data_IF_195763376454
#
_entry.id   IF_195763376454
#
_cell.length_a   1.000
_cell.length_b   1.000
_cell.length_c   1.000
_cell.angle_alpha   90.00
_cell.angle_beta   90.00
_cell.angle_gamma   90.00
#
_symmetry.space_group_name_H-M   'P 1'
#
loop_
_entity.id
_entity.type
_entity.pdbx_description
1 polymer ?
#
# COMPACT_ATOMS: atom_id res chain seq x y z
N UNK A 1 25.10 -7.12 16.60
CA UNK A 1 24.02 -6.54 15.93
C UNK A 1 24.15 -5.11 16.62
N UNK A 2 24.01 -3.96 15.81
CA UNK A 2 23.93 -2.75 15.98
C UNK A 2 22.73 -2.47 16.62
N UNK A 3 22.60 -1.13 17.45
CA UNK A 3 21.18 -0.85 18.36
C UNK A 3 20.47 -0.66 17.14
N UNK A 4 20.34 0.69 16.23
CA UNK A 4 19.57 0.81 15.20
C UNK A 4 19.50 -0.36 14.29
N UNK A 5 19.95 -1.66 14.30
CA UNK A 5 18.92 -2.70 13.19
C UNK A 5 18.15 -3.51 14.33
N UNK A 6 18.32 -3.48 15.61
CA UNK A 6 17.49 -3.83 16.59
C UNK A 6 16.77 -3.53 16.99
N UNK A 7 16.42 -1.98 16.64
CA UNK A 7 15.18 -0.71 16.81
C UNK A 7 14.26 -0.90 15.85
N UNK A 8 15.20 -1.64 14.52
CA UNK A 8 13.64 -1.38 12.97
C UNK A 8 13.35 -2.73 13.27
N UNK A 9 13.68 -4.27 13.63
CA UNK A 9 13.04 -5.18 13.82
C UNK A 9 12.35 -4.87 15.15
N UNK A 10 12.44 -3.97 15.84
CA UNK A 10 11.32 -4.18 16.68
C UNK A 10 10.47 -3.36 16.55
N UNK A 11 10.52 -2.15 16.02
CA UNK A 11 9.16 -1.51 15.72
C UNK A 11 8.73 -1.94 14.21
N UNK A 12 8.92 -2.77 13.73
CA UNK A 12 8.51 -3.66 12.26
C UNK A 12 7.52 -4.82 13.22
N UNK A 13 7.92 -5.57 13.97
CA UNK A 13 7.54 -6.39 14.93
C UNK A 13 6.07 -5.60 15.78
N UNK A 14 6.61 -4.14 16.60
CA UNK A 14 4.99 -3.66 16.72
C UNK A 14 4.17 -3.56 15.63
N UNK A 15 4.27 -2.88 14.76
CA UNK A 15 4.06 -2.52 13.30
C UNK A 15 2.76 -3.58 13.16
N UNK A 16 3.45 -5.26 13.21
CA UNK A 16 2.50 -5.92 12.44
C UNK A 16 1.70 -6.72 13.92
N UNK A 17 2.04 -6.45 15.19
CA UNK A 17 1.47 -6.56 16.44
C UNK A 17 0.38 -5.62 16.07
N UNK A 18 0.69 -4.60 15.85
CA UNK A 18 -0.73 -3.50 15.78
C UNK A 18 -1.45 -4.13 14.92
N UNK A 19 -1.23 -4.51 13.67
CA UNK A 19 -2.12 -4.88 12.70
C UNK A 19 -2.29 -6.08 12.59
N UNK A 20 -2.17 -6.74 13.50
CA UNK A 20 -3.18 -8.21 13.81
C UNK A 20 -3.94 -8.14 15.00
N UNK A 21 -3.77 -6.69 15.94
CA UNK A 21 -4.84 -6.46 16.94
C UNK A 21 -6.06 -5.79 15.72
N UNK A 22 -5.63 -4.80 14.93
CA UNK A 22 -6.83 -4.71 13.83
C UNK A 22 -7.47 -5.15 13.33
N UNK A 23 -6.89 -6.38 12.97
CA UNK A 23 -7.31 -7.17 12.17
C UNK A 23 -8.45 -8.07 12.69
N UNK A 24 -7.94 -8.63 13.91
CA UNK A 24 -9.14 -8.96 15.17
C UNK A 24 -10.12 -7.94 15.37
N UNK A 25 -9.93 -7.44 15.58
CA UNK A 25 -10.95 -5.66 15.67
C UNK A 25 -11.99 -5.57 14.68
N UNK A 26 -11.64 -6.08 13.58
CA UNK A 26 -12.36 -5.56 12.18
C UNK A 26 -13.36 -6.86 12.15
N UNK A 27 -12.22 -8.45 12.64
CA UNK A 27 -13.36 -9.91 12.55
C UNK A 27 -14.04 -9.73 13.50
N UNK A 28 -14.04 -9.34 14.63
CA UNK A 28 -15.52 -8.78 15.73
C UNK A 28 -16.45 -7.98 15.48
N UNK A 29 -15.99 -7.44 14.53
CA UNK A 29 -17.31 -6.18 13.89
C UNK A 29 -18.70 -7.12 13.45
N UNK A 30 -19.44 -6.41 13.36
CA UNK A 30 -20.74 -7.15 12.49
C UNK A 30 -20.80 -7.18 11.05
N UNK A 31 -20.86 -8.62 10.77
CA UNK A 31 -20.76 -8.32 9.12
C UNK A 31 -22.13 -8.58 8.46
N UNK A 32 -23.08 -8.13 8.94
CA UNK A 32 -24.34 -7.51 8.66
C UNK A 32 -25.54 -8.78 8.44
N UNK A 33 -26.24 -8.76 7.67
CA UNK A 33 -27.42 -9.83 7.26
C UNK A 33 -26.48 -11.19 6.56
N UNK A 34 -27.28 -12.22 6.59
CA UNK A 34 -26.97 -13.18 6.21
C UNK A 34 -26.80 -13.28 4.47
N UNK A 35 -27.61 -12.28 3.99
CA UNK A 35 -27.40 -12.34 2.31
C UNK A 35 -26.34 -10.79 2.42
N UNK A 36 -25.77 -10.32 3.04
CA UNK A 36 -24.36 -9.86 3.20
C UNK A 36 -23.05 -10.37 3.51
N UNK A 37 -23.18 -11.55 4.23
CA UNK A 37 -22.65 -12.61 4.59
C UNK A 37 -22.21 -13.78 3.47
N UNK A 38 -22.97 -14.05 2.55
CA UNK A 38 -22.97 -14.97 1.42
C UNK A 38 -22.62 -14.09 0.09
N UNK A 39 -22.93 -12.76 0.10
CA UNK A 39 -22.17 -11.83 -1.26
C UNK A 39 -20.79 -12.08 -0.80
N UNK A 40 -20.24 -11.61 0.43
CA UNK A 40 -18.98 -11.05 0.63
C UNK A 40 -17.86 -12.59 0.79
N UNK A 41 -18.44 -14.04 0.89
CA UNK A 41 -18.37 -15.27 0.73
C UNK A 41 -17.77 -15.32 -0.50
N UNK A 42 -18.16 -15.05 -1.61
CA UNK A 42 -18.23 -15.61 -3.22
C UNK A 42 -17.09 -14.24 -3.32
N UNK A 43 -17.09 -13.06 -2.93
CA UNK A 43 -16.20 -12.25 -2.91
C UNK A 43 -14.76 -12.73 -2.82
N UNK A 44 -14.79 -13.43 -1.24
CA UNK A 44 -13.22 -13.35 -0.46
C UNK A 44 -12.69 -15.08 -1.52
N UNK A 45 -13.59 -15.56 -1.84
CA UNK A 45 -13.82 -16.92 -2.67
C UNK A 45 -12.92 -16.33 -3.89
N UNK A 46 -13.65 -15.38 -4.48
CA UNK A 46 -12.85 -15.11 -6.28
C UNK A 46 -11.61 -14.38 -5.79
N UNK A 47 -11.19 -13.72 -4.36
CA UNK A 47 -10.51 -13.07 -4.38
C UNK A 47 -9.02 -14.24 -4.09
N UNK A 48 -9.50 -14.73 -2.88
CA UNK A 48 -7.92 -16.27 -2.59
C UNK A 48 -7.80 -16.95 -3.90
N UNK A 49 -9.01 -17.43 -4.71
CA UNK A 49 -8.77 -18.30 -6.15
C UNK A 49 -7.73 -17.33 -7.04
N UNK A 50 -7.88 -16.15 -7.32
CA UNK A 50 -6.74 -15.93 -8.15
C UNK A 50 -5.57 -15.69 -7.24
N UNK A 51 -5.48 -14.74 -5.67
CA UNK A 51 -3.89 -14.91 -5.41
C UNK A 51 -3.59 -16.73 -5.37
N UNK A 52 -4.26 -17.45 -5.04
CA UNK A 52 -4.12 -18.85 -5.43
C UNK A 52 -3.11 -19.36 -6.64
N UNK A 53 -3.89 -18.92 -7.80
CA UNK A 53 -3.20 -18.67 -9.52
C UNK A 53 -2.23 -17.99 -9.67
N UNK A 54 -2.02 -16.45 -9.26
CA UNK A 54 -1.14 -15.96 -9.12
C UNK A 54 0.35 -16.51 -8.61
N UNK A 55 0.04 -16.56 -7.32
CA UNK A 55 1.00 -17.30 -6.15
C UNK A 55 2.09 -18.53 -7.04
N UNK A 56 1.33 -19.16 -8.19
CA UNK A 56 1.39 -20.57 -8.50
C UNK A 56 2.41 -20.83 -9.29
N UNK A 57 2.08 -19.24 -10.27
CA UNK A 57 2.97 -18.70 -11.60
C UNK A 57 4.00 -18.03 -11.00
N UNK A 58 4.13 -17.23 -10.23
CA UNK A 58 4.77 -16.01 -9.32
C UNK A 58 6.22 -17.01 -8.78
N UNK A 59 5.89 -18.19 -8.23
CA UNK A 59 6.66 -19.46 -7.96
C UNK A 59 7.64 -20.01 -8.69
N UNK A 60 6.92 -20.38 -9.91
CA UNK A 60 8.29 -20.83 -10.74
C UNK A 60 9.01 -19.27 -11.13
N UNK A 61 8.96 -18.13 -11.34
CA UNK A 61 8.92 -17.17 -11.62
C UNK A 61 10.05 -17.32 -10.69
N UNK A 62 9.96 -16.99 -9.26
CA UNK A 62 11.00 -16.46 -8.30
C UNK A 62 12.00 -17.74 -8.69
N UNK A 63 11.82 -19.25 -8.52
CA UNK A 63 12.62 -19.81 -9.09
C UNK A 63 13.75 -20.29 -10.08
N UNK A 64 12.94 -19.95 -11.49
CA UNK A 64 14.04 -19.33 -12.22
C UNK A 64 14.47 -18.47 -12.39
N UNK A 65 14.37 -17.32 -11.77
CA UNK A 65 15.00 -16.09 -11.76
C UNK A 65 16.14 -15.91 -10.52
N UNK A 66 16.01 -16.76 -9.38
CA UNK A 66 16.51 -17.01 -7.71
C UNK A 66 18.13 -17.92 -8.87
N UNK A 67 17.35 -19.20 -9.41
CA UNK A 67 18.71 -19.69 -10.32
C UNK A 67 19.43 -19.13 -11.08
N UNK A 68 19.23 -18.20 -11.94
CA UNK A 68 20.15 -17.33 -12.81
C UNK A 68 20.90 -16.30 -12.19
N UNK A 69 20.21 -15.26 -10.80
CA UNK A 69 21.26 -14.85 -9.96
C UNK A 69 21.80 -15.43 -9.34
N UNK A 70 21.76 -16.37 -9.15
CA UNK A 70 22.80 -17.61 -8.09
C UNK A 70 23.99 -17.94 -8.82
N UNK A 71 23.33 -18.28 -9.93
CA UNK A 71 24.79 -18.64 -11.36
C UNK A 71 25.68 -17.27 -11.89
N UNK A 72 25.08 -16.54 -11.83
CA UNK A 72 25.79 -15.34 -12.43
C UNK A 72 26.03 -14.16 -11.87
N UNK A 73 25.24 -14.36 -10.39
CA UNK A 73 25.82 -13.49 -9.51
C UNK A 73 26.67 -13.57 -8.16
N UNK A 74 25.81 -14.50 -7.18
CA UNK A 74 25.95 -14.95 -6.19
C UNK A 74 24.59 -15.65 -5.19
N UNK A 75 24.55 -16.39 -4.74
CA UNK A 75 23.60 -17.63 -3.75
C UNK A 75 23.36 -16.79 -2.95
N UNK A 76 23.73 -15.95 -2.10
CA UNK A 76 23.44 -14.83 -1.11
C UNK A 76 22.66 -13.50 -1.82
N UNK A 77 22.89 -13.41 -3.02
CA UNK A 77 21.90 -12.41 -3.62
C UNK A 77 20.92 -12.76 -4.20
N UNK A 78 20.50 -14.07 -4.50
CA UNK A 78 19.43 -15.05 -4.72
C UNK A 78 18.71 -15.31 -3.40
N UNK A 79 19.17 -15.87 -2.51
CA UNK A 79 18.39 -16.01 -0.89
C UNK A 79 17.77 -14.73 -0.38
N UNK A 80 18.65 -13.27 -0.83
CA UNK A 80 18.30 -12.47 -0.03
C UNK A 80 16.88 -11.84 -1.30
N UNK A 81 17.03 -12.18 -2.70
CA UNK A 81 16.04 -11.81 -3.70
C UNK A 81 14.61 -12.64 -3.24
N UNK A 82 14.96 -14.35 -3.16
CA UNK A 82 13.78 -15.18 -2.64
C UNK A 82 12.73 -14.68 -1.46
N UNK A 83 13.74 -13.96 -0.41
CA UNK A 83 13.56 -13.38 0.85
C UNK A 83 13.13 -12.05 0.13
N UNK A 84 12.91 -11.06 -0.02
CA UNK A 84 12.12 -10.20 -0.68
C UNK A 84 10.81 -10.52 -1.30
N UNK A 85 11.16 -11.52 -2.22
CA UNK A 85 9.76 -11.79 -2.90
C UNK A 85 8.69 -12.49 -2.19
N UNK A 86 8.93 -13.47 -1.02
CA UNK A 86 8.15 -14.34 0.13
C UNK A 86 7.42 -13.09 1.27
N UNK A 87 8.54 -11.96 1.49
CA UNK A 87 7.70 -10.70 2.23
C UNK A 87 6.54 -10.27 2.01
N UNK A 88 7.18 -9.51 0.01
CA UNK A 88 6.10 -8.84 -1.23
C UNK A 88 5.05 -9.54 -0.83
N UNK A 89 5.37 -11.01 -1.08
CA UNK A 89 3.34 -12.13 -1.20
C UNK A 89 2.63 -12.08 -0.02
N UNK A 90 3.51 -12.26 1.38
CA UNK A 90 3.23 -12.44 2.72
C UNK A 90 2.36 -10.81 2.73
N UNK A 91 2.59 -9.70 2.43
CA UNK A 91 2.08 -8.33 2.30
C UNK A 91 0.94 -8.53 1.82
N UNK A 92 1.07 -8.86 0.76
CA UNK A 92 -0.85 -8.77 -0.45
C UNK A 92 -1.45 -9.41 0.27
N UNK A 93 -1.23 -10.83 0.66
CA UNK A 93 -2.22 -11.67 1.09
C UNK A 93 -2.38 -11.32 2.60
N UNK A 94 -1.74 -10.30 3.34
CA UNK A 94 -2.40 -10.03 4.62
C UNK A 94 -3.58 -9.21 4.18
N UNK A 95 -3.05 -8.28 3.83
CA UNK A 95 -3.56 -7.14 2.81
C UNK A 95 -5.22 -7.78 2.19
N UNK A 96 -5.13 -8.52 1.56
CA UNK A 96 -6.23 -9.46 0.61
C UNK A 96 -7.36 -9.82 1.53
N UNK A 97 -7.00 -10.46 2.37
CA UNK A 97 -7.18 -11.49 3.50
C UNK A 97 -8.10 -10.42 4.65
N UNK A 98 -7.56 -9.36 4.70
CA UNK A 98 -8.28 -8.13 6.06
C UNK A 98 -9.47 -7.84 5.12
N UNK A 99 -8.53 -7.18 4.16
CA UNK A 99 -9.75 -6.13 3.55
C UNK A 99 -11.05 -6.69 2.77
N UNK A 100 -10.94 -7.96 2.03
CA UNK A 100 -12.22 -8.86 1.72
C UNK A 100 -13.27 -8.78 2.89
N UNK A 101 -12.31 -8.91 4.50
CA UNK A 101 -13.59 -8.74 5.78
C UNK A 101 -13.87 -7.81 5.99
N UNK A 102 -13.25 -6.50 5.88
CA UNK A 102 -13.29 -5.66 6.40
C UNK A 102 -14.59 -4.75 5.54
N UNK A 103 -14.89 -5.14 4.39
CA UNK A 103 -15.62 -4.61 3.15
C UNK A 103 -17.26 -4.83 3.56
N UNK A 104 -17.48 -5.57 3.72
CA UNK A 104 -18.73 -5.99 4.16
C UNK A 104 -19.31 -5.25 5.56
N UNK A 105 -18.11 -5.31 6.40
CA UNK A 105 -18.36 -4.94 8.01
C UNK A 105 -18.80 -3.37 7.72
N UNK A 106 -17.72 -2.65 6.76
CA UNK A 106 -17.90 -1.42 6.56
C UNK A 106 -19.03 -1.17 6.09
N UNK A 107 -20.13 -2.22 4.85
CA UNK A 107 -21.34 -1.72 4.25
C UNK A 107 -22.12 -1.89 5.92
N UNK A 108 -22.05 -2.54 6.77
CA UNK A 108 -22.95 -3.14 7.88
C UNK A 108 -22.74 -1.82 8.67
N UNK A 109 -21.67 -1.05 9.18
CA UNK A 109 -21.19 -0.18 9.84
C UNK A 109 -21.69 1.26 9.57
N UNK A 110 -21.84 1.31 7.88
CA UNK A 110 -22.54 2.57 7.12
C UNK A 110 -24.29 2.86 7.11
N UNK A 111 -24.39 2.14 7.71
CA UNK A 111 -25.85 1.61 7.76
C UNK A 111 -26.11 2.75 9.07
N UNK A 112 -25.17 3.02 10.20
CA UNK A 112 -25.07 3.41 11.69
C UNK A 112 -25.24 4.72 11.32
N UNK A 113 -23.36 5.02 10.41
CA UNK A 113 -23.24 6.16 10.18
C UNK A 113 -21.99 6.71 9.25
N UNK A 114 -21.26 7.32 9.08
CA UNK A 114 -20.31 7.98 8.37
C UNK A 114 -19.34 7.20 9.27
N UNK A 115 -19.09 7.88 10.11
CA UNK A 115 -17.38 7.62 11.39
C UNK A 115 -17.95 6.44 12.02
N UNK A 116 -18.57 5.68 11.60
CA UNK A 116 -18.41 4.02 12.13
C UNK A 116 -17.93 3.60 11.04
N UNK A 117 -18.62 3.36 10.19
CA UNK A 117 -18.18 3.00 8.60
C UNK A 117 -16.62 3.24 8.30
N UNK A 118 -15.83 4.46 8.58
CA UNK A 118 -14.62 5.23 8.47
C UNK A 118 -13.64 4.44 8.95
N UNK A 119 -14.00 3.87 10.34
CA UNK A 119 -13.40 3.36 11.31
C UNK A 119 -12.72 1.97 10.75
N UNK A 120 -13.80 1.45 10.22
CA UNK A 120 -13.99 0.34 10.05
C UNK A 120 -12.68 0.32 8.60
N UNK A 121 -13.05 0.82 7.67
CA UNK A 121 -12.55 0.50 6.57
C UNK A 121 -10.78 1.01 6.28
N UNK A 122 -10.80 2.10 7.48
CA UNK A 122 -9.43 2.26 7.52
C UNK A 122 -9.01 1.90 8.49
N UNK A 123 -9.53 1.10 9.23
CA UNK A 123 -8.63 -0.03 10.04
C UNK A 123 -8.00 -0.98 9.21
N UNK A 124 -9.28 -1.36 7.88
CA UNK A 124 -8.03 -2.73 7.15
C UNK A 124 -7.44 -1.78 6.13
N UNK A 125 -7.62 -0.75 5.61
CA UNK A 125 -6.34 -0.37 4.90
C UNK A 125 -4.68 -0.01 6.01
N UNK A 126 -5.55 0.11 7.19
CA UNK A 126 -4.57 0.46 8.09
C UNK A 126 -3.70 -1.18 8.26
N UNK A 127 -4.35 -1.94 7.83
CA UNK A 127 -3.67 -3.59 8.43
C UNK A 127 -2.23 -3.49 6.98
N UNK A 128 -3.16 -3.09 6.10
CA UNK A 128 -2.14 -3.71 4.98
C UNK A 128 -0.85 -2.90 4.82
N UNK A 129 -1.26 -1.50 5.27
CA UNK A 129 0.06 -0.39 5.61
C UNK A 129 0.50 -0.68 6.41
N UNK A 130 0.57 -0.60 7.59
CA UNK A 130 1.55 -1.05 9.50
C UNK A 130 2.26 -2.88 8.39
N UNK A 131 1.70 -3.84 7.50
CA UNK A 131 1.64 -5.02 7.16
C UNK A 131 3.06 -4.56 6.49
N UNK A 132 2.81 -3.80 5.21
CA UNK A 132 3.98 -3.15 4.37
C UNK A 132 4.83 -2.80 5.47
N UNK A 133 5.52 -2.17 5.64
CA UNK A 133 5.92 -1.31 6.78
C UNK A 133 6.83 -2.33 7.97
N UNK A 134 5.97 -2.81 8.18
CA UNK A 134 6.45 -3.70 9.50
C UNK A 134 7.36 -5.06 8.59
N UNK A 135 6.97 -5.46 7.95
CA UNK A 135 7.61 -6.98 7.02
C UNK A 135 8.56 -6.31 6.47
N UNK A 136 9.12 -4.88 5.68
CA UNK A 136 9.88 -4.51 5.17
C UNK A 136 10.71 -3.44 5.47
N UNK A 137 10.89 -3.42 7.02
CA UNK A 137 11.70 -2.83 7.49
C UNK A 137 12.41 -4.38 8.16
N UNK A 138 11.83 -4.84 9.10
CA UNK A 138 12.10 -6.10 9.62
C UNK A 138 13.01 -6.81 8.77
N UNK A 139 12.24 -7.12 7.09
CA UNK A 139 12.95 -8.22 6.48
C UNK A 139 14.37 -7.41 6.16
N UNK A 140 14.03 -6.32 5.46
CA UNK A 140 15.19 -5.43 5.13
C UNK A 140 16.50 -5.47 6.14
N UNK A 141 16.41 -5.15 7.39
CA UNK A 141 17.60 -5.08 8.72
C UNK A 141 17.44 -6.57 9.09
N UNK A 142 17.00 -7.52 8.73
CA UNK A 142 17.60 -8.96 9.36
C UNK A 142 18.66 -9.20 7.67
N UNK A 143 17.98 -9.00 6.66
CA UNK A 143 18.68 -9.44 5.61
C UNK A 143 19.94 -8.61 5.45
N UNK A 144 20.32 -7.50 5.89
CA UNK A 144 21.33 -5.94 6.28
C UNK A 144 22.32 -7.05 7.38
N UNK A 145 21.95 -7.42 8.21
CA UNK A 145 22.37 -8.09 8.98
C UNK A 145 23.01 -9.83 9.20
N UNK A 146 22.23 -10.48 8.09
CA UNK A 146 22.53 -11.77 8.10
C UNK A 146 23.64 -11.99 7.05
N UNK A 147 23.54 -10.45 6.15
CA UNK A 147 24.54 -10.92 5.02
C UNK A 147 25.85 -9.89 5.09
N UNK A 148 26.37 -9.81 6.35
CA UNK A 148 27.15 -8.98 6.98
C UNK A 148 27.79 -7.28 6.60
N UNK A 149 26.07 -7.02 6.20
CA UNK A 149 25.92 -5.64 6.03
C UNK A 149 26.40 -5.40 4.11
N UNK A 150 26.67 -6.08 3.66
CA UNK A 150 26.49 -6.09 2.14
C UNK A 150 25.53 -5.62 1.32
N UNK A 151 25.90 -4.33 0.69
CA UNK A 151 24.82 -3.44 0.22
C UNK A 151 24.08 -4.24 -0.69
N UNK A 152 25.65 -4.86 -1.94
CA UNK A 152 25.06 -5.43 -3.42
C UNK A 152 24.12 -6.57 -3.11
N UNK A 153 24.67 -7.55 -1.83
CA UNK A 153 23.52 -8.37 -1.60
C UNK A 153 22.29 -8.07 -0.93
N UNK A 154 22.00 -7.04 -0.68
CA UNK A 154 20.80 -6.59 0.05
C UNK A 154 20.12 -6.10 -1.09
N UNK A 155 20.28 -5.20 -2.09
CA UNK A 155 19.63 -5.15 -3.50
C UNK A 155 19.14 -6.38 -3.77
N UNK A 156 19.33 -7.30 -3.89
CA UNK A 156 18.82 -8.58 -4.25
C UNK A 156 16.96 -8.48 -3.29
N UNK A 157 16.99 -8.26 -2.06
CA UNK A 157 15.86 -7.93 -1.17
C UNK A 157 15.06 -7.24 -2.23
N UNK A 158 15.36 -5.61 -2.85
CA UNK A 158 14.38 -5.25 -3.49
C UNK A 158 13.80 -5.35 -4.74
N UNK A 159 14.98 -6.39 -5.49
CA UNK A 159 14.61 -7.05 -6.89
C UNK A 159 13.58 -7.67 -6.53
N UNK A 160 13.54 -8.99 -5.80
CA UNK A 160 12.25 -9.46 -5.20
C UNK A 160 11.05 -9.30 -4.85
N UNK A 161 11.48 -7.89 -4.31
CA UNK A 161 10.22 -7.08 -4.04
C UNK A 161 9.28 -6.66 -5.37
N UNK A 162 10.21 -6.19 -6.07
CA UNK A 162 9.74 -5.05 -7.18
C UNK A 162 9.76 -6.29 -8.67
N UNK A 163 9.97 -7.38 -8.17
CA UNK A 163 9.41 -8.93 -9.10
C UNK A 163 8.16 -8.94 -9.13
N UNK A 164 7.50 -9.29 -7.76
CA UNK A 164 6.48 -9.71 -7.37
C UNK A 164 5.63 -8.34 -7.50
N UNK A 165 5.96 -7.51 -7.31
CA UNK A 165 4.66 -5.98 -7.34
C UNK A 165 4.55 -5.76 -8.84
N UNK A 166 5.57 -6.07 -10.10
CA UNK A 166 4.57 -5.90 -11.34
C UNK A 166 3.99 -6.99 -11.55
N UNK A 167 4.39 -7.88 -11.24
CA UNK A 167 3.05 -9.12 -11.57
C UNK A 167 2.22 -8.95 -10.73
N UNK A 168 1.84 -8.59 -9.68
CA UNK A 168 0.88 -8.60 -8.72
C UNK A 168 0.25 -7.41 -9.07
N UNK A 169 0.54 -6.36 -9.97
CA UNK A 169 -0.10 -4.52 -10.19
C UNK A 169 -0.38 -5.00 -11.97
N UNK A 170 0.37 -5.49 -12.59
CA UNK A 170 -0.23 -5.67 -13.93
C UNK A 170 -1.37 -6.96 -14.47
N UNK A 171 -1.25 -8.30 -13.19
CA UNK A 171 -2.21 -8.90 -13.24
C UNK A 171 -3.33 -8.47 -12.59
N UNK A 172 -3.21 -8.05 -11.44
CA UNK A 172 -4.27 -7.63 -10.64
C UNK A 172 -5.09 -6.59 -11.61
N UNK A 173 -4.45 -5.45 -12.34
CA UNK A 173 -5.08 -4.42 -12.96
C UNK A 173 -5.55 -5.09 -14.22
N UNK A 174 -5.30 -5.82 -14.58
CA UNK A 174 -6.10 -6.40 -16.21
C UNK A 174 -6.54 -7.07 -15.96
N UNK A 175 -7.21 -7.97 -14.35
CA UNK A 175 -7.95 -8.52 -14.19
C UNK A 175 -9.03 -7.46 -13.61
N UNK A 176 -8.74 -6.97 -13.15
CA UNK A 176 -10.02 -5.77 -12.56
C UNK A 176 -10.60 -4.64 -13.77
N UNK A 177 -10.21 -4.42 -14.20
CA UNK A 177 -10.39 -3.67 -15.91
C UNK A 177 -11.08 -4.67 -16.29
N UNK A 178 -10.82 -5.90 -16.71
CA UNK A 178 -11.53 -7.15 -17.42
C UNK A 178 -12.93 -7.00 -16.62
N UNK A 179 -12.97 -7.33 -15.73
CA UNK A 179 -14.03 -7.42 -14.61
C UNK A 179 -15.10 -6.62 -14.34
N UNK A 180 -14.94 -4.71 -14.27
CA UNK A 180 -15.31 -3.94 -14.23
C UNK A 180 -16.09 -3.56 -15.96
N UNK A 181 -15.36 -3.39 -16.49
CA UNK A 181 -16.09 -3.26 -18.18
C UNK A 181 -16.87 -4.73 -18.76
N UNK A 182 -16.30 -5.82 -18.48
CA UNK A 182 -17.71 -6.77 -18.72
C UNK A 182 -18.54 -6.49 -17.92
N UNK A 183 -18.76 -6.30 -16.65
CA UNK A 183 -20.26 -6.04 -16.13
C UNK A 183 -20.61 -5.04 -16.16
N UNK A 184 -20.07 -3.59 -16.43
CA UNK A 184 -20.41 -2.57 -17.27
C UNK A 184 -21.56 -2.83 -18.41
N UNK A 185 -20.36 -3.49 -19.14
CA UNK A 185 -21.18 -4.14 -20.64
C UNK A 185 -22.23 -5.14 -20.51
N UNK A 186 -22.32 -6.18 -19.70
CA UNK A 186 -23.36 -6.74 -19.56
C UNK A 186 -25.05 -6.25 -18.46
N UNK A 187 -24.43 -5.09 -18.09
CA UNK A 187 -25.34 -4.53 -17.21
C UNK A 187 -26.07 -3.35 -17.61
N UNK A 188 -25.10 -2.31 -17.61
CA UNK A 188 -25.23 -1.10 -18.22
C UNK A 188 -25.91 -0.98 -19.95
N UNK A 189 -25.07 -1.69 -20.71
CA UNK A 189 -25.33 -1.93 -22.48
C UNK A 189 -26.33 -2.56 -22.93
N UNK A 190 -26.15 -4.43 -22.36
CA UNK A 190 -26.96 -5.18 -22.18
C UNK A 190 -28.25 -5.26 -21.81
N UNK A 191 -28.55 -5.16 -20.79
CA UNK A 191 -29.23 -5.12 -19.60
C UNK A 191 -30.49 -4.24 -19.02
N UNK A 192 -29.39 -2.85 -19.30
CA UNK A 192 -29.70 -1.93 -19.04
C UNK A 192 -30.36 -1.41 -17.61
N UNK A 193 -29.76 -2.13 -17.50
CA UNK A 193 -29.80 -1.96 -15.56
C UNK A 193 -28.60 -1.55 -15.02
N UNK A 194 -28.81 -0.48 -13.84
CA UNK A 194 -27.88 0.73 -13.10
C UNK A 194 -26.87 -0.17 -12.77
N UNK A 195 -25.69 0.55 -12.38
CA UNK A 195 -23.92 -0.23 -11.61
C UNK A 195 -24.54 -0.88 -10.66
N UNK A 196 -23.96 -1.79 -10.28
CA UNK A 196 -23.78 -2.69 -9.02
C UNK A 196 -25.34 -3.40 -8.66
N UNK A 197 -26.24 -3.36 -9.86
CA UNK A 197 -27.23 -3.93 -9.46
C UNK A 197 -27.40 -5.46 -9.07
N UNK A 198 -27.86 -5.35 -8.31
CA UNK A 198 -27.42 -7.39 -8.17
C UNK A 198 -28.18 -8.14 -8.48
N UNK A 199 -29.34 -7.77 -10.11
CA UNK A 199 -29.37 -8.73 -10.79
C UNK A 199 -27.97 -9.52 -11.88
N UNK A 200 -27.12 -7.96 -11.70
CA UNK A 200 -26.07 -8.43 -12.30
C UNK A 200 -24.59 -9.29 -11.93
N UNK A 201 -24.80 -10.74 -11.99
CA UNK A 201 -24.03 -11.53 -11.38
C UNK A 201 -22.26 -11.30 -11.95
N UNK A 202 -22.42 -10.20 -12.63
CA UNK A 202 -20.78 -10.11 -12.78
C UNK A 202 -20.07 -8.99 -11.88
N UNK A 203 -21.04 -8.56 -10.78
CA UNK A 203 -21.03 -7.47 -10.25
C UNK A 203 -20.08 -7.79 -9.12
N UNK A 204 -20.08 -9.11 -8.61
CA UNK A 204 -19.69 -9.83 -7.63
C UNK A 204 -17.98 -10.05 -7.96
N UNK A 205 -17.63 -10.12 -9.71
CA UNK A 205 -16.42 -10.26 -10.25
C UNK A 205 -15.76 -8.98 -10.46
N UNK A 206 -16.42 -7.68 -10.30
CA UNK A 206 -15.95 -6.61 -10.68
C UNK A 206 -15.46 -6.29 -8.92
N UNK A 207 -15.91 -6.57 -7.79
CA UNK A 207 -15.92 -6.50 -6.74
C UNK A 207 -14.86 -7.33 -6.23
N UNK A 208 -14.34 -8.49 -6.76
CA UNK A 208 -13.46 -9.18 -7.01
C UNK A 208 -12.21 -8.62 -7.23
N UNK A 209 -12.31 -7.23 -8.75
CA UNK A 209 -11.56 -7.13 -9.48
C UNK A 209 -10.87 -6.26 -8.69
N UNK A 210 -11.45 -5.19 -7.74
CA UNK A 210 -11.20 -4.12 -6.37
C UNK A 210 -10.34 -4.74 -5.68
N UNK A 211 -10.80 -5.44 -5.24
CA UNK A 211 -10.07 -6.28 -3.98
C UNK A 211 -8.40 -6.34 -4.66
N UNK A 212 -8.71 -7.34 -5.81
CA UNK A 212 -7.08 -7.76 -6.66
C UNK A 212 -6.44 -6.30 -7.14
N UNK A 213 -6.74 -5.46 -7.36
CA UNK A 213 -6.24 -4.72 -8.20
C UNK A 213 -5.40 -3.70 -7.00
N UNK A 214 -6.37 -3.07 -6.13
CA UNK A 214 -6.48 -1.99 -5.09
C UNK A 214 -5.75 -2.65 -4.03
N UNK A 215 -5.99 -3.55 -3.66
CA UNK A 215 -5.30 -3.68 -2.08
C UNK A 215 -4.15 -4.93 -2.18
N UNK A 216 -4.46 -6.03 -2.95
CA UNK A 216 -3.17 -7.18 -3.59
C UNK A 216 -2.17 -6.42 -4.33
N UNK A 217 -2.12 -6.19 -5.55
CA UNK A 217 -1.46 -5.29 -6.45
C UNK A 217 -1.19 -3.53 -5.93
N UNK A 218 -1.76 -3.38 -5.79
CA UNK A 218 -1.19 -1.88 -4.89
C UNK A 218 -0.18 -1.93 -3.02
N UNK A 219 -0.77 -2.90 -3.04
CA UNK A 219 -0.06 -3.55 -1.85
C UNK A 219 1.11 -3.58 -1.73
N UNK A 220 2.08 -4.37 -2.75
CA UNK A 220 2.49 -5.40 -3.03
C UNK A 220 3.59 -4.13 -4.03
N UNK A 221 3.26 -2.87 -5.08
CA UNK A 221 3.74 -1.96 -5.32
C UNK A 221 4.22 -1.21 -3.73
N UNK A 222 3.66 -0.80 -3.20
CA UNK A 222 3.70 -0.07 -2.10
C UNK A 222 4.62 -1.08 -1.25
N UNK A 223 5.13 -1.94 -1.04
CA UNK A 223 6.17 -3.01 -0.19
C UNK A 223 7.24 -2.46 -1.29
N UNK A 224 7.43 -2.64 -2.43
CA UNK A 224 8.49 -3.04 -3.54
C UNK A 224 8.81 -0.63 -2.90
N UNK A 225 7.65 -0.10 -3.36
CA UNK A 225 8.75 1.07 -3.30
C UNK A 225 9.10 1.82 -2.22
N UNK A 226 8.30 1.32 -0.99
CA UNK A 226 9.08 1.24 0.64
C UNK A 226 10.12 0.78 0.69
N UNK A 227 10.62 -0.52 0.12
CA UNK A 227 11.68 -1.17 0.58
C UNK A 227 13.16 -0.76 -0.47
N UNK A 228 12.47 -0.39 -1.58
CA UNK A 228 13.29 0.27 -2.68
C UNK A 228 14.16 1.39 -2.37
N UNK A 229 13.31 2.46 -1.62
CA UNK A 229 13.10 3.90 -1.49
C UNK A 229 14.44 3.55 -0.43
N UNK A 230 14.30 2.74 0.69
CA UNK A 230 15.32 2.36 1.82
C UNK A 230 16.32 1.99 1.75
N UNK A 231 16.75 0.96 0.32
CA UNK A 231 17.73 0.57 -0.17
C UNK A 231 18.69 1.33 -0.95
N UNK A 232 17.63 2.33 -1.90
CA UNK A 232 18.49 3.19 -2.27
C UNK A 232 18.77 4.07 -1.11
N UNK A 233 18.67 4.80 -0.34
CA UNK A 233 18.96 5.86 0.98
C UNK A 233 20.51 4.84 1.44
N UNK A 234 19.85 3.77 1.70
CA UNK A 234 21.31 3.24 2.72
C UNK A 234 22.66 3.14 1.82
N UNK A 235 22.18 3.19 0.31
CA UNK A 235 23.66 2.59 -0.81
C UNK A 235 23.94 4.27 -0.70
N UNK A 236 23.04 5.25 -1.09
CA UNK A 236 23.54 6.74 -0.69
C UNK A 236 24.36 6.93 0.40
N UNK A 237 23.43 6.75 1.25
CA UNK A 237 24.23 6.84 3.03
C UNK A 237 25.66 6.38 3.30
N UNK A 238 26.08 5.36 2.68
CA UNK A 238 27.11 4.31 2.63
C UNK A 238 28.27 4.67 2.17
N UNK A 239 27.82 5.21 0.89
CA UNK A 239 28.83 5.89 -0.12
C UNK A 239 29.11 7.43 0.06
N UNK A 240 28.65 7.99 0.80
CA UNK A 240 28.14 9.70 1.16
C UNK A 240 29.27 9.80 2.57
N UNK A 241 28.66 8.35 3.61
CA UNK A 241 29.76 8.57 4.75
C UNK A 241 30.27 7.15 5.27
N UNK A 242 30.93 6.40 4.42
CA UNK A 242 31.84 5.47 4.63
C UNK A 242 32.28 4.79 6.31
N UNK A 243 31.81 5.81 7.43
CA UNK A 243 32.18 5.57 8.52
C UNK A 243 30.38 4.57 9.08
N UNK A 244 29.47 4.58 8.78
CA UNK A 244 28.09 3.61 8.39
C UNK A 244 27.19 4.63 9.29
N UNK A 245 27.64 6.35 9.40
CA UNK A 245 26.26 6.65 10.01
C UNK A 245 25.58 7.18 9.49
N UNK A 246 25.61 6.93 7.63
CA UNK A 246 24.75 7.08 6.49
C UNK A 246 23.59 6.13 6.71
N UNK A 247 23.90 4.85 6.98
CA UNK A 247 22.96 3.70 6.99
C UNK A 247 22.36 3.89 8.20
N UNK A 248 22.89 3.91 9.22
CA UNK A 248 22.42 4.28 10.37
C UNK A 248 20.69 5.62 10.54
N UNK A 249 21.44 6.42 10.30
CA UNK A 249 20.62 7.37 9.61
C UNK A 249 19.30 6.97 9.03
N UNK A 250 19.48 6.20 8.12
CA UNK A 250 18.22 5.69 7.09
C UNK A 250 17.34 4.82 7.86
N UNK A 251 18.01 3.94 8.55
CA UNK A 251 17.46 3.58 9.71
C UNK A 251 16.38 3.67 10.73
N UNK A 252 16.83 4.77 11.48
CA UNK A 252 16.92 5.42 12.61
C UNK A 252 15.40 6.25 11.89
N UNK A 253 15.73 6.92 10.75
CA UNK A 253 14.67 7.68 10.78
C UNK A 253 13.27 6.86 10.16
N UNK A 254 13.70 5.63 9.18
CA UNK A 254 12.53 4.73 8.67
C UNK A 254 11.76 3.89 10.47
N UNK A 255 12.43 4.17 11.27
CA UNK A 255 11.92 3.75 12.91
C UNK A 255 11.41 4.86 13.27
N UNK A 256 11.97 6.05 13.07
CA UNK A 256 10.74 7.39 13.12
C UNK A 256 9.66 7.20 12.53
N UNK A 257 9.66 7.38 11.36
CA UNK A 257 8.51 6.85 10.27
C UNK A 257 7.67 5.99 10.79
N UNK A 258 7.81 4.93 10.86
CA UNK A 258 6.44 3.96 11.63
C UNK A 258 6.08 4.60 12.74
N UNK A 259 7.15 4.76 13.91
CA UNK A 259 6.39 5.71 15.23
C UNK A 259 5.35 6.71 14.96
N UNK A 260 5.90 7.26 13.91
CA UNK A 260 4.79 8.69 13.18
C UNK A 260 3.70 8.29 12.90
N UNK A 261 3.82 7.09 11.86
CA UNK A 261 2.26 6.08 11.25
C UNK A 261 1.43 5.74 12.17
N UNK A 262 2.09 4.82 13.35
CA UNK A 262 1.33 4.42 14.17
C UNK A 262 0.24 5.42 15.32
N UNK A 263 1.24 6.55 15.19
CA UNK A 263 0.57 7.80 15.57
C UNK A 263 -0.52 8.50 14.97
N UNK A 264 -0.38 8.90 13.73
CA UNK A 264 -1.17 8.82 12.88
C UNK A 264 -2.43 8.17 11.91
N UNK A 265 -2.55 6.63 12.35
CA UNK A 265 -3.16 5.59 12.35
C UNK A 265 -4.27 6.39 13.62
N UNK A 266 -3.94 6.17 14.56
CA UNK A 266 -4.34 6.44 16.14
C UNK A 266 -5.53 7.73 15.72
N UNK A 267 -4.94 8.58 15.31
CA UNK A 267 -5.14 9.98 14.92
C UNK A 267 -6.80 9.85 14.05
N UNK A 268 -6.24 9.72 12.98
CA UNK A 268 -7.33 9.11 11.59
C UNK A 268 -8.36 8.58 12.04
N UNK A 269 -7.83 7.31 12.79
CA UNK A 269 -9.39 6.35 13.62
C UNK A 269 -9.97 6.80 15.00
N UNK A 270 -9.58 7.79 15.71
CA UNK A 270 -10.51 8.70 16.83
C UNK A 270 -11.24 10.32 16.14
N UNK A 271 -10.66 10.17 14.38
CA UNK A 271 -11.73 11.06 14.44
C UNK A 271 -13.14 11.24 13.96
N UNK A 272 -13.87 12.22 14.23
CA UNK A 272 -15.47 12.68 14.42
C UNK A 272 -15.93 13.01 13.52
N UNK A 273 -14.96 13.54 12.47
CA UNK A 273 -15.09 14.25 10.91
C UNK A 273 -16.17 13.32 10.38
N UNK A 274 -17.68 14.00 9.68
CA UNK A 274 -18.44 13.81 8.56
C UNK A 274 -17.72 13.69 7.53
N UNK A 275 -16.27 14.55 7.10
CA UNK A 275 -15.69 14.30 5.60
C UNK A 275 -14.66 13.29 6.07
N UNK A 276 -14.27 12.28 5.39
CA UNK A 276 -13.52 10.93 5.20
C UNK A 276 -12.26 11.28 4.84
N UNK A 277 -12.16 12.27 3.76
CA UNK A 277 -10.59 13.11 3.65
C UNK A 277 -10.05 13.73 4.63
N UNK A 278 -11.01 14.61 5.08
CA UNK A 278 -10.12 15.51 5.71
C UNK A 278 -9.80 14.72 7.31
N UNK A 279 -10.55 13.26 7.87
CA UNK A 279 -9.70 12.45 8.91
C UNK A 279 -8.54 11.96 8.31
N UNK A 280 -8.62 11.55 7.25
CA UNK A 280 -7.53 11.01 6.65
C UNK A 280 -6.15 11.63 6.39
N UNK A 281 -6.29 13.10 6.05
CA UNK A 281 -5.29 14.11 5.97
C UNK A 281 -4.89 14.57 7.45
N UNK A 282 -5.57 14.61 8.51
CA UNK A 282 -5.81 14.78 9.61
C UNK A 282 -4.17 14.15 10.17
N UNK A 283 -4.35 12.56 9.69
CA UNK A 283 -3.42 11.08 10.07
C UNK A 283 -2.24 11.59 9.09
N UNK A 284 -2.19 12.31 8.02
CA UNK A 284 -0.84 12.25 7.43
C UNK A 284 -0.33 13.48 7.79
N UNK A 285 -0.88 14.74 8.21
CA UNK A 285 0.05 15.66 8.58
C UNK A 285 0.22 15.92 9.79
N UNK A 286 -0.33 14.95 11.25
CA UNK A 286 0.44 14.65 12.37
C UNK A 286 1.80 13.72 12.18
N UNK A 287 1.68 12.66 11.25
CA UNK A 287 2.28 12.18 11.16
C UNK A 287 3.65 12.41 10.37
N UNK A 288 3.51 13.16 9.50
CA UNK A 288 4.41 14.45 8.69
C UNK A 288 5.13 15.43 9.78
N UNK A 289 4.25 15.96 10.34
CA UNK A 289 5.13 16.41 11.96
C UNK A 289 5.84 15.69 12.36
N UNK A 290 6.11 14.68 12.70
CA UNK A 290 6.62 13.69 13.43
C UNK A 290 7.58 13.79 12.70
N UNK A 291 7.41 12.75 11.91
CA UNK A 291 8.80 12.73 10.97
C UNK A 291 9.84 14.18 10.30
N UNK A 292 8.91 15.21 10.39
CA UNK A 292 9.94 16.58 10.32
C UNK A 292 10.87 17.13 11.64
N UNK A 293 10.42 16.53 12.93
CA UNK A 293 11.01 16.81 13.87
C UNK A 293 11.80 15.63 14.19
N UNK A 294 11.41 14.27 13.73
CA UNK A 294 12.51 13.74 13.74
C UNK A 294 14.14 13.66 13.09
N UNK A 295 13.35 14.53 11.61
CA UNK A 295 14.50 14.41 10.73
C UNK A 295 15.22 15.39 11.16
N UNK A 296 15.25 16.90 11.63
CA UNK A 296 15.62 17.62 12.33
C UNK A 296 16.95 17.29 13.50
N UNK A 297 16.17 16.47 14.38
CA UNK A 297 16.72 15.76 15.51
C UNK A 297 18.26 15.31 15.35
N UNK A 298 17.58 13.73 13.97
CA UNK A 298 18.74 13.10 13.38
C UNK A 298 20.06 13.83 12.99
N UNK A 299 19.23 14.38 11.60
CA UNK A 299 20.28 15.15 10.90
C UNK A 299 21.19 16.15 11.77
N UNK A 300 21.01 16.99 12.62
CA UNK A 300 21.77 17.88 13.54
C UNK A 300 22.08 16.41 14.26
N UNK A 301 21.98 15.89 15.32
CA UNK A 301 22.66 14.75 16.01
C UNK A 301 23.51 13.56 15.50
N UNK A 302 23.48 13.29 14.13
CA UNK A 302 24.26 12.30 13.29
C UNK A 302 25.45 13.11 12.92
N UNK A 303 24.83 14.02 11.83
CA UNK A 303 25.93 14.60 11.10
C UNK A 303 26.37 15.88 11.18
N UNK A 304 25.57 16.99 12.64
CA UNK A 304 25.96 17.88 12.56
C UNK A 304 25.35 19.21 11.93
N UNK A 305 24.82 19.06 11.26
CA UNK A 305 24.69 19.72 9.61
C UNK A 305 22.82 19.77 9.70
N UNK A 306 22.14 20.66 8.46
CA UNK A 306 20.77 20.27 8.45
C UNK A 306 20.91 19.69 6.57
N UNK A 307 21.81 19.43 6.63
CA UNK A 307 21.56 18.36 4.93
C UNK A 307 20.62 17.64 4.35
N UNK A 308 20.40 16.63 5.18
CA UNK A 308 19.67 15.60 5.01
C UNK A 308 18.29 16.19 5.69
N UNK A 309 18.11 16.75 6.52
CA UNK A 309 16.58 17.49 7.31
C UNK A 309 16.55 18.01 6.13
N UNK A 310 16.66 19.29 5.58
CA UNK A 310 16.17 19.64 4.11
C UNK A 310 16.05 19.09 2.73
N UNK A 311 16.81 18.32 2.21
CA UNK A 311 16.33 16.99 1.50
C UNK A 311 14.97 16.24 2.10
N UNK A 312 14.93 15.55 3.30
CA UNK A 312 13.86 15.52 3.53
C UNK A 312 12.32 16.16 3.76
N UNK A 313 12.54 17.79 4.42
CA UNK A 313 11.49 18.26 4.31
C UNK A 313 11.34 18.68 3.20
N UNK A 314 11.97 18.71 2.43
CA UNK A 314 11.37 19.00 0.63
C UNK A 314 10.80 17.69 -0.39
N UNK A 315 11.39 16.90 0.44
CA UNK A 315 10.30 15.43 -0.18
C UNK A 315 8.95 15.29 0.62
N UNK A 316 8.75 15.67 1.55
CA UNK A 316 7.75 15.34 2.00
C UNK A 316 6.52 16.83 1.74
N UNK A 317 7.25 17.70 1.64
CA UNK A 317 5.99 19.05 0.98
C UNK A 317 5.74 18.62 -0.77
N UNK A 318 6.76 18.23 -1.31
CA UNK A 318 6.91 17.70 -2.27
C UNK A 318 5.34 16.56 -2.71
N UNK A 319 5.66 15.23 -1.92
CA UNK A 319 4.92 14.60 -1.79
C UNK A 319 2.85 15.23 -1.49
N UNK A 320 3.21 15.96 -0.63
CA UNK A 320 1.61 16.23 0.06
C UNK A 320 1.21 17.32 -0.98
N UNK A 321 2.16 18.39 -1.91
CA UNK A 321 1.84 18.74 -2.92
C UNK A 321 1.07 18.08 -4.00
N UNK A 322 1.83 17.22 -4.54
CA UNK A 322 1.77 15.97 -5.36
C UNK A 322 0.08 15.41 -4.88
N UNK A 323 0.07 15.00 -4.10
CA UNK A 323 -1.29 14.48 -3.44
C UNK A 323 -2.55 15.55 -3.36
N UNK A 324 -2.31 16.56 -2.40
CA UNK A 324 -3.30 17.88 -3.18
C UNK A 324 -3.06 17.90 -4.80
N UNK A 325 -2.37 18.23 -5.66
CA UNK A 325 -2.70 18.48 -7.04
C UNK A 325 -3.92 17.03 -7.30
N UNK A 326 -2.91 16.35 -7.35
CA UNK A 326 -4.13 15.17 -7.67
C UNK A 326 -5.66 14.94 -6.96
N UNK A 327 -5.49 15.93 -5.62
CA UNK A 327 -6.70 15.57 -5.02
C UNK A 327 -7.67 16.47 -6.17
N UNK A 328 -7.23 17.71 -6.58
CA UNK A 328 -7.72 18.64 -7.27
C UNK A 328 -8.44 18.43 -8.73
N UNK A 329 -7.54 17.41 -9.42
CA UNK A 329 -7.96 17.09 -10.20
C UNK A 329 -8.57 15.51 -10.86
N UNK A 330 -8.56 15.09 -9.34
CA UNK A 330 -9.33 13.80 -9.82
C UNK A 330 -10.89 13.56 -8.45
N UNK A 331 -10.78 14.45 -7.51
CA UNK A 331 -11.67 14.56 -6.94
C UNK A 331 -12.68 15.08 -7.04
N UNK A 332 -14.37 14.77 -7.12
CA UNK A 332 -15.59 15.11 -7.02
C UNK A 332 -15.97 16.52 -6.69
N UNK A 333 -15.23 17.29 -5.60
CA UNK A 333 -15.80 18.21 -4.95
C UNK A 333 -15.43 19.46 -5.74
N UNK A 334 -14.08 19.27 -6.65
CA UNK A 334 -13.63 20.23 -7.13
C UNK A 334 -14.05 20.44 -8.96
N UNK A 335 -13.77 21.50 -9.71
CA UNK A 335 -14.28 21.86 -10.79
C UNK A 335 -14.05 21.49 -11.67
N UNK A 336 -12.72 20.85 -11.67
CA UNK A 336 -11.96 20.06 -12.80
C UNK A 336 -12.79 19.24 -13.24
N UNK A 337 -13.41 18.21 -11.92
CA UNK A 337 -14.04 16.89 -12.47
C UNK A 337 -15.40 16.87 -12.76
N UNK A 338 -16.07 18.05 -11.80
CA UNK A 338 -17.64 18.62 -12.50
C UNK A 338 -17.69 18.71 -13.44
N UNK A 339 -16.58 19.60 -14.11
CA UNK A 339 -16.44 19.89 -15.43
C UNK A 339 -16.84 19.02 -16.63
N UNK A 340 -15.86 17.68 -16.09
CA UNK A 340 -16.04 16.63 -16.74
C UNK A 340 -17.36 15.97 -17.02
N UNK A 341 -18.07 15.40 -15.48
CA UNK A 341 -19.30 15.33 -15.41
C UNK A 341 -20.29 15.81 -15.98
N UNK A 342 -20.38 17.13 -15.94
CA UNK A 342 -21.06 18.29 -16.90
C UNK A 342 -21.03 17.98 -18.44
N UNK A 343 -19.88 17.61 -18.98
CA UNK A 343 -19.90 17.34 -20.40
C UNK A 343 -19.98 15.90 -20.83
N UNK A 344 -20.39 15.36 -19.81
CA UNK A 344 -21.04 13.60 -20.45
C UNK A 344 -22.32 13.87 -20.46
N UNK A 345 -23.06 14.76 -19.92
CA UNK A 345 -24.57 15.27 -20.41
C UNK A 345 -24.62 15.54 -22.05
N UNK A 346 -23.42 15.50 -22.79
CA UNK A 346 -23.78 15.39 -24.64
C UNK A 346 -23.30 14.94 -25.06
N UNK A 347 -22.50 13.76 -24.26
CA UNK A 347 -22.24 12.15 -24.98
C UNK A 347 -20.38 11.48 -24.73
N UNK A 348 -20.30 10.92 -24.97
CA UNK A 348 -19.48 10.25 -24.58
C UNK A 348 -18.05 10.60 -25.12
N UNK A 349 -18.08 11.03 -26.15
CA UNK A 349 -17.17 11.85 -27.02
C UNK A 349 -16.13 13.63 -26.39
N UNK A 350 -17.65 13.95 -26.18
CA UNK A 350 -17.26 15.12 -25.19
C UNK A 350 -16.41 14.60 -23.80
N UNK A 351 -17.32 13.75 -23.45
CA UNK A 351 -16.70 13.17 -21.92
C UNK A 351 -14.83 12.95 -22.01
N UNK A 352 -14.63 12.08 -23.10
CA UNK A 352 -13.17 11.88 -23.44
C UNK A 352 -12.59 12.67 -23.89
N UNK A 353 -12.83 13.88 -24.78
CA UNK A 353 -12.26 14.96 -25.04
C UNK A 353 -11.68 15.93 -23.53
N UNK A 354 -13.05 15.85 -22.79
CA UNK A 354 -12.89 16.68 -21.42
C UNK A 354 -11.95 16.41 -20.22
N UNK A 355 -12.19 14.76 -20.48
CA UNK A 355 -11.53 14.04 -19.25
C UNK A 355 -9.91 13.97 -19.68
N UNK A 356 -9.46 13.79 -21.25
CA UNK A 356 -8.05 13.84 -21.49
C UNK A 356 -7.61 15.57 -21.41
N UNK A 357 -8.55 16.97 -22.29
CA UNK A 357 -7.86 17.82 -21.46
C UNK A 357 -7.48 18.51 -20.15
N UNK A 358 -8.40 17.69 -19.25
CA UNK A 358 -8.21 17.84 -17.75
C UNK A 358 -6.99 17.09 -17.55
N UNK A 359 -6.49 16.33 -17.91
CA UNK A 359 -5.38 15.11 -17.67
C UNK A 359 -4.04 15.52 -18.44
N UNK A 360 -4.31 16.19 -19.55
CA UNK A 360 -3.46 17.37 -19.66
C UNK A 360 -2.61 18.45 -19.46
N UNK A 361 -3.25 18.97 -18.35
CA UNK A 361 -2.96 20.13 -17.46
C UNK A 361 -2.16 19.44 -16.10
#
# INVERSE_FOLDING_TARGET
MSTYLILSIVVGLVALGVAVMLSNAISAANAGTARMKEIAGYIHEGAMAFLYREYKYLAIFIVVVAAIIATFLSVSTALCFIGGAVFSICAGYLGMNVATKANVRTAEAARHGMSEALKIAFSGGAVMGLGVVGLGIAGLAVAYFVFDRNIDIVTGFGLGASSIALFARVGGGIYTKAADVGADLVGKVEAGIPEDDPRNPATIADNVGDNVGDVAGMGADLFESYVGAIISAITLGAVAYPGGEGVMFVFELAFAGIVASLIGVMFARSSKSTNPQAALNNGTYVGGAIVIAAAYYLSTSIFGNMAAFVAIASGLVVGLLIGKITEIYTSADFASVKKIAQQSETGPATTIISGLAVGMY
#
